data_IF_989033352415
#
_entry.id   IF_989033352415
#
_cell.length_a   1.000
_cell.length_b   1.000
_cell.length_c   1.000
_cell.angle_alpha   90.00
_cell.angle_beta   90.00
_cell.angle_gamma   90.00
#
_symmetry.space_group_name_H-M   'P 1'
#
loop_
_entity.id
_entity.type
_entity.pdbx_description
1 polymer ?
#
# COMPACT_ATOMS: atom_id res chain seq x y z
N UNK A 1 -22.38 -0.97 -11.78
CA UNK A 1 -21.27 -0.75 -11.05
C UNK A 1 -20.80 0.35 -10.31
N UNK A 2 -21.49 0.84 -8.91
CA UNK A 2 -21.02 2.74 -8.47
C UNK A 2 -19.77 2.68 -8.54
N UNK A 3 -18.86 3.73 -9.39
CA UNK A 3 -17.64 3.80 -9.54
C UNK A 3 -17.38 5.52 -9.31
N UNK A 4 -16.90 5.99 -8.58
CA UNK A 4 -16.47 7.46 -8.65
C UNK A 4 -14.91 7.39 -9.26
N UNK A 5 -15.24 8.38 -10.30
CA UNK A 5 -13.50 8.84 -10.55
C UNK A 5 -12.93 10.58 -9.82
N UNK A 6 -12.15 10.01 -9.35
CA UNK A 6 -11.41 11.75 -8.92
C UNK A 6 -10.63 11.94 -9.44
N UNK A 7 -10.08 12.71 -10.22
CA UNK A 7 -8.72 13.31 -11.00
C UNK A 7 -8.00 14.30 -10.88
N UNK A 8 -7.13 14.09 -9.59
CA UNK A 8 -6.31 14.73 -8.56
C UNK A 8 -5.33 14.16 -7.96
N UNK A 9 -4.40 15.16 -7.71
CA UNK A 9 -2.84 13.45 -6.43
C UNK A 9 -3.48 13.23 -5.20
N UNK A 10 -3.15 12.16 -5.26
CA UNK A 10 -3.86 11.19 -3.99
C UNK A 10 -3.47 11.78 -2.58
N UNK A 11 -2.50 12.80 -2.56
CA UNK A 11 -2.15 13.84 -1.31
C UNK A 11 -2.83 14.76 -0.85
N UNK A 12 -3.80 15.18 -2.12
CA UNK A 12 -4.13 16.55 -2.43
C UNK A 12 -6.11 15.99 -1.95
N UNK A 13 -6.30 15.09 -1.83
CA UNK A 13 -7.95 14.87 -1.64
C UNK A 13 -8.32 14.15 -0.50
N UNK A 14 -9.34 14.45 -0.03
CA UNK A 14 -9.63 14.28 1.87
C UNK A 14 -9.61 12.78 1.80
N UNK A 15 -9.20 12.48 3.40
CA UNK A 15 -9.07 11.08 3.46
C UNK A 15 -10.25 9.85 2.95
N UNK A 16 -9.87 8.95 2.12
CA UNK A 16 -11.36 8.28 1.67
C UNK A 16 -11.71 7.41 2.45
N UNK A 17 -11.36 6.77 4.03
CA UNK A 17 -11.33 6.46 4.93
C UNK A 17 -11.40 4.88 4.09
N UNK A 18 -11.01 4.07 3.34
CA UNK A 18 -10.84 3.01 2.40
C UNK A 18 -10.90 1.70 3.41
N UNK A 19 -11.51 1.09 3.31
CA UNK A 19 -11.41 -0.56 3.59
C UNK A 19 -10.65 -0.92 3.48
N UNK A 20 -10.30 -1.36 2.05
CA UNK A 20 -9.04 -1.94 1.05
C UNK A 20 -8.38 -0.86 0.40
N UNK A 21 -7.53 -0.41 0.31
CA UNK A 21 -6.45 0.30 -0.92
C UNK A 21 -5.82 -0.90 -1.42
N UNK A 22 -5.47 -0.03 -2.84
CA UNK A 22 -4.28 -1.01 -3.77
C UNK A 22 -3.76 -0.03 -4.12
N UNK A 23 -2.91 0.00 -4.87
CA UNK A 23 -2.20 0.61 -5.61
C UNK A 23 -0.50 -0.33 -6.80
N UNK A 24 -1.27 -0.27 -8.15
CA UNK A 24 -0.58 -0.62 -8.85
C UNK A 24 0.64 0.57 -9.86
N UNK A 25 1.88 0.10 -9.74
CA UNK A 25 2.91 1.21 -10.51
C UNK A 25 2.95 3.08 -10.09
N UNK A 26 2.32 2.67 -9.66
CA UNK A 26 2.39 4.04 -8.65
C UNK A 26 3.64 4.80 -7.83
N UNK A 27 4.14 3.75 -7.04
CA UNK A 27 5.12 4.70 -5.70
C UNK A 27 5.82 3.53 -5.40
N UNK A 28 7.15 3.28 -4.96
CA UNK A 28 8.08 2.82 -3.79
C UNK A 28 6.86 2.28 -2.56
N UNK A 29 7.24 1.70 -1.88
CA UNK A 29 6.63 0.93 -1.15
C UNK A 29 6.56 2.15 0.27
N UNK A 30 7.71 2.95 0.20
CA UNK A 30 7.87 3.97 1.64
C UNK A 30 6.38 4.92 1.06
N UNK A 31 6.34 5.22 0.13
CA UNK A 31 5.45 6.30 -0.43
C UNK A 31 3.94 5.40 -0.37
N UNK A 32 3.50 4.19 -0.91
CA UNK A 32 2.16 3.96 -0.48
C UNK A 32 1.96 3.98 0.93
N UNK A 33 3.15 3.72 2.27
CA UNK A 33 2.85 3.73 3.23
C UNK A 33 2.13 4.94 3.68
N UNK A 34 3.20 6.17 2.91
CA UNK A 34 2.16 7.78 3.62
C UNK A 34 0.83 7.65 3.29
N UNK A 35 0.52 7.32 1.76
CA UNK A 35 -0.96 7.28 1.22
C UNK A 35 -2.12 6.39 1.72
N UNK A 36 -1.56 5.16 2.69
CA UNK A 36 -1.99 4.41 3.70
C UNK A 36 -2.33 5.11 4.53
N UNK A 37 -1.36 5.76 5.50
CA UNK A 37 -1.74 6.63 6.39
C UNK A 37 -2.63 7.73 6.51
N UNK A 38 -2.74 8.62 4.89
CA UNK A 38 -4.23 9.29 4.83
C UNK A 38 -5.46 8.57 4.14
N UNK A 39 -5.24 7.37 3.58
CA UNK A 39 -6.95 7.16 2.96
C UNK A 39 -7.02 5.69 3.64
N UNK A 40 -6.13 4.81 4.13
CA UNK A 40 -6.63 3.21 4.72
C UNK A 40 -7.46 3.74 5.95
N UNK A 41 -8.65 3.03 6.38
CA UNK A 41 -9.03 3.56 7.84
C UNK A 41 -8.72 2.39 8.61
N UNK A 42 -8.61 2.60 9.77
CA UNK A 42 -7.68 2.17 11.17
C UNK A 42 -7.24 0.83 10.74
N UNK A 43 -8.53 -0.36 10.97
CA UNK A 43 -8.37 -1.65 10.57
C UNK A 43 -8.78 -1.77 9.15
N UNK A 44 -8.25 -0.97 8.07
CA UNK A 44 -8.49 -1.55 6.57
C UNK A 44 -7.21 -2.01 6.35
N UNK A 45 -7.14 -3.21 5.34
CA UNK A 45 -6.20 -3.19 4.47
C UNK A 45 -5.53 -2.90 3.37
N UNK A 46 -4.54 -3.08 2.96
CA UNK A 46 -3.77 -2.30 2.18
C UNK A 46 -3.03 -3.48 0.82
N UNK A 47 -3.82 -3.31 0.09
CA UNK A 47 -2.93 -4.27 -1.23
C UNK A 47 -1.60 -3.89 -2.49
N UNK A 48 -0.72 -4.58 -2.01
CA UNK A 48 0.33 -3.79 -2.90
C UNK A 48 1.28 -4.76 -3.96
N UNK A 49 0.41 -4.92 -5.05
CA UNK A 49 1.62 -5.83 -6.01
C UNK A 49 3.17 -5.05 -6.39
N UNK A 50 3.99 -6.23 -5.93
CA UNK A 50 5.64 -5.53 -5.66
C UNK A 50 6.20 -6.51 -6.93
N UNK A 51 6.84 -5.85 -7.51
CA UNK A 51 8.24 -6.83 -8.03
C UNK A 51 9.23 -7.44 -7.21
N UNK A 52 10.21 -8.26 -7.82
CA UNK A 52 11.67 -9.00 -7.46
C UNK A 52 11.88 -8.00 -6.18
N UNK A 53 12.37 -6.78 -6.04
CA UNK A 53 12.93 -6.17 -5.41
C UNK A 53 11.78 -5.72 -3.87
N UNK A 54 11.00 -6.16 -3.72
CA UNK A 54 9.69 -6.26 -2.32
C UNK A 54 10.17 -6.09 -1.50
N UNK A 55 11.22 -6.71 -1.23
CA UNK A 55 11.79 -7.33 -0.08
C UNK A 55 13.02 -5.68 0.31
N UNK A 56 13.75 -5.54 -0.04
CA UNK A 56 14.05 -4.32 -0.13
C UNK A 56 13.26 -3.18 -0.23
N UNK A 57 12.36 -3.27 -0.38
CA UNK A 57 11.07 -1.84 -0.34
C UNK A 57 10.54 -1.85 0.84
N UNK A 58 10.32 -3.46 1.22
CA UNK A 58 9.98 -3.80 2.86
C UNK A 58 10.99 -2.89 4.01
N UNK A 59 12.16 -3.34 3.57
CA UNK A 59 13.27 -2.65 4.59
C UNK A 59 13.64 -1.22 4.83
N UNK A 60 13.05 -0.78 3.32
CA UNK A 60 13.67 0.83 3.10
C UNK A 60 12.46 1.40 3.85
N UNK A 61 11.37 1.56 3.92
CA UNK A 61 9.87 1.76 4.54
C UNK A 61 9.98 1.82 6.30
N UNK A 62 10.47 0.16 6.38
CA UNK A 62 10.60 -0.28 8.26
C UNK A 62 10.81 0.27 8.93
N UNK A 63 12.22 1.79 8.29
CA UNK A 63 12.66 2.78 8.74
C UNK A 63 12.07 4.23 9.44
N UNK A 64 10.87 4.24 8.56
CA UNK A 64 10.21 5.67 8.81
C UNK A 64 8.71 5.23 9.47
N UNK A 65 8.10 3.70 8.65
CA UNK A 65 7.31 3.46 9.22
C UNK A 65 7.04 1.86 9.75
N UNK A 66 6.32 1.60 10.97
CA UNK A 66 5.40 0.27 11.23
C UNK A 66 4.01 0.35 10.74
N UNK A 67 4.10 -1.43 10.36
CA UNK A 67 3.21 -2.29 9.89
C UNK A 67 3.14 -3.05 9.88
N UNK A 68 2.34 -4.07 9.74
CA UNK A 68 1.79 -5.68 9.48
C UNK A 68 2.00 -6.45 8.23
N UNK A 69 3.08 -7.14 7.89
CA UNK A 69 3.08 -7.45 6.70
C UNK A 69 2.91 -8.85 6.53
N UNK A 70 1.87 -9.20 5.45
CA UNK A 70 1.92 -10.24 5.17
C UNK A 70 2.06 -10.84 3.62
N UNK A 71 3.18 -11.52 2.66
CA UNK A 71 3.41 -11.55 1.23
C UNK A 71 2.89 -12.94 0.68
N UNK A 72 1.72 -12.61 -0.33
CA UNK A 72 1.45 -13.74 -0.90
C UNK A 72 2.36 -13.53 -1.77
N UNK A 73 2.52 -15.05 -2.58
CA UNK A 73 3.01 -15.70 -3.62
C UNK A 73 2.28 -15.17 -5.11
N UNK A 74 3.20 -14.64 -5.62
CA UNK A 74 2.17 -13.68 -7.43
C UNK A 74 2.01 -15.34 -7.83
N UNK A 75 1.00 -15.47 -8.85
CA UNK A 75 0.79 -16.57 -9.29
C UNK A 75 1.61 -16.77 -10.91
N UNK A 76 1.46 -15.26 -10.97
CA UNK A 76 2.02 -14.73 -12.59
C UNK A 76 3.81 -14.50 -12.90
N UNK A 77 4.41 -14.28 -11.82
CA UNK A 77 5.71 -14.11 -11.45
C UNK A 77 6.35 -15.02 -10.41
N UNK A 78 7.11 -15.57 -10.44
CA UNK A 78 7.45 -16.75 -9.04
C UNK A 78 8.44 -15.11 -7.89
N UNK A 79 9.41 -14.23 -8.44
CA UNK A 79 9.68 -13.35 -7.77
C UNK A 79 8.94 -11.84 -7.05
N UNK A 80 7.71 -11.87 -7.78
CA UNK A 80 6.63 -10.79 -7.67
C UNK A 80 5.58 -11.28 -6.03
N UNK A 81 5.72 -10.28 -5.52
CA UNK A 81 4.64 -10.69 -4.30
C UNK A 81 2.98 -9.78 -4.25
N UNK A 82 2.37 -10.12 -3.59
CA UNK A 82 1.46 -8.92 -3.27
C UNK A 82 1.27 -8.59 -2.08
N UNK A 83 1.43 -8.08 -1.54
CA UNK A 83 1.92 -6.96 -0.12
C UNK A 83 0.82 -7.04 0.56
N UNK A 84 0.03 -7.52 1.74
CA UNK A 84 -0.81 -7.20 2.11
C UNK A 84 -0.20 -6.03 3.62
N UNK A 85 -0.83 -5.02 3.80
CA UNK A 85 -0.51 -4.12 4.88
C UNK A 85 -1.50 -3.79 5.87
N UNK A 86 -1.25 -3.77 7.31
CA UNK A 86 -2.25 -3.31 8.34
C UNK A 86 -1.36 -2.38 9.17
N UNK A 87 -2.79 -1.80 9.68
CA UNK A 87 -1.49 -1.15 10.96
C UNK A 87 -0.66 -0.33 10.66
N UNK A 88 -0.62 0.57 9.19
CA UNK A 88 0.27 1.16 8.93
C UNK A 88 0.35 2.79 10.20
N UNK A 89 1.74 2.86 10.37
CA UNK A 89 1.51 4.43 11.63
C UNK A 89 3.54 4.48 11.20
N UNK A 90 3.44 5.57 11.08
CA UNK A 90 4.52 6.87 10.75
C UNK A 90 5.39 6.36 12.90
N UNK A 91 6.84 6.44 12.49
CA UNK A 91 7.50 6.06 13.84
C UNK A 91 8.22 7.30 14.19
#
# INVERSE_FOLDING_TARGET
>A
LGITVISDRIERIAPLKATTLTARALAPLMKLCEFSAIHLEKDGTALFPKGASWEKEVSEARQAWQFDLTAHHSITQAQARILEIGRVRHV
#
